data_IF_578601706189
#
_entry.id   IF_578601706189
#
_cell.length_a   1.000
_cell.length_b   1.000
_cell.length_c   1.000
_cell.angle_alpha   90.00
_cell.angle_beta   90.00
_cell.angle_gamma   90.00
#
_symmetry.space_group_name_H-M   'P 1'
#
loop_
_entity.id
_entity.type
_entity.pdbx_description
1 polymer ?
#
# COMPACT_ATOMS: atom_id res chain seq x y z
N UNK A 1 -4.88 -10.81 -4.80
CA UNK A 1 -5.57 -9.95 -4.63
C UNK A 1 -5.26 -9.04 -5.50
N UNK A 2 -6.18 -7.79 -5.85
CA UNK A 2 -5.47 -6.83 -5.89
C UNK A 2 -5.93 -5.26 -4.87
N UNK A 3 -4.59 -4.84 -4.50
CA UNK A 3 -4.75 -3.72 -3.40
C UNK A 3 -5.23 -2.33 -4.38
N UNK A 4 -6.25 -1.61 -4.25
CA UNK A 4 -6.52 -0.56 -5.06
C UNK A 4 -6.71 0.80 -3.86
N UNK A 5 -5.82 1.57 -4.57
CA UNK A 5 -5.50 3.01 -3.59
C UNK A 5 -6.38 4.02 -4.41
N UNK A 6 -7.28 4.24 -4.28
CA UNK A 6 -8.52 5.19 -4.49
C UNK A 6 -8.84 6.17 -3.54
N UNK A 7 -7.76 6.51 -2.91
CA UNK A 7 -7.88 7.38 -1.75
C UNK A 7 -6.64 8.42 -1.92
N UNK A 8 -7.15 9.65 -1.63
CA UNK A 8 -6.41 11.01 -1.89
C UNK A 8 -6.06 11.17 -0.42
N UNK A 9 -4.35 10.65 -0.43
CA UNK A 9 -3.41 11.26 0.68
C UNK A 9 -3.41 9.47 1.28
N UNK A 10 -3.61 8.42 0.60
CA UNK A 10 -3.21 7.25 0.79
C UNK A 10 -1.85 7.13 1.08
N UNK A 11 -1.60 6.26 1.75
CA UNK A 11 0.18 6.29 1.78
C UNK A 11 0.92 4.61 2.03
N UNK A 12 1.42 4.34 0.87
CA UNK A 12 1.76 2.62 1.27
C UNK A 12 3.08 2.58 1.36
N UNK A 13 3.35 1.77 2.52
CA UNK A 13 4.47 1.41 2.86
C UNK A 13 4.80 -0.21 3.25
N UNK A 14 6.26 -0.16 3.57
CA UNK A 14 6.44 -1.94 3.95
C UNK A 14 6.83 -1.82 5.25
N UNK A 15 6.38 -2.62 6.15
CA UNK A 15 6.81 -3.33 7.28
C UNK A 15 7.02 -5.06 7.18
N UNK A 16 8.65 -5.21 7.18
CA UNK A 16 8.93 -6.97 6.98
C UNK A 16 8.18 -6.51 5.86
N UNK A 17 7.56 -7.83 5.58
CA UNK A 17 7.17 -9.16 4.61
C UNK A 17 5.92 -8.38 4.46
N UNK A 18 5.21 -6.85 4.67
CA UNK A 18 3.69 -6.57 5.26
C UNK A 18 3.45 -5.35 4.08
N UNK A 19 2.52 -5.01 3.30
CA UNK A 19 2.35 -3.60 3.14
C UNK A 19 1.15 -3.27 3.93
N UNK A 20 1.96 -2.01 4.78
CA UNK A 20 1.15 -0.83 5.63
C UNK A 20 0.18 0.44 4.45
N UNK A 21 -0.82 0.10 4.50
CA UNK A 21 -1.72 0.71 4.10
C UNK A 21 -2.51 2.18 5.26
N UNK A 22 -1.97 3.19 5.29
CA UNK A 22 -2.17 4.30 5.62
C UNK A 22 -3.20 5.59 5.21
N UNK A 23 -4.29 5.61 6.07
CA UNK A 23 -5.45 6.52 5.20
C UNK A 23 -5.79 7.35 6.21
N UNK A 24 -5.81 8.72 6.56
CA UNK A 24 -5.88 9.15 7.79
C UNK A 24 -5.51 8.79 8.84
N UNK A 25 -6.44 8.41 9.69
CA UNK A 25 -6.29 7.48 10.88
C UNK A 25 -6.41 6.20 11.16
N UNK A 26 -6.23 5.45 9.86
CA UNK A 26 -6.30 4.58 9.94
C UNK A 26 -5.24 3.66 9.11
N UNK A 27 -4.83 2.49 9.23
CA UNK A 27 -3.61 1.75 9.14
C UNK A 27 -3.88 0.16 9.21
N UNK A 28 -4.09 -0.17 7.24
CA UNK A 28 -4.23 -1.61 7.28
C UNK A 28 -2.86 -2.16 6.95
N UNK A 29 -2.51 -3.62 7.67
CA UNK A 29 -1.73 -4.46 7.21
C UNK A 29 -1.55 -5.22 6.51
N UNK A 30 -1.42 -5.43 5.35
CA UNK A 30 -1.83 -6.88 3.84
C UNK A 30 -0.72 -7.48 3.52
N UNK A 31 -0.36 -8.66 4.15
CA UNK A 31 0.54 -9.50 3.59
C UNK A 31 0.86 -9.19 2.30
N UNK A 32 2.58 -9.07 1.54
CA UNK A 32 2.77 -8.85 0.72
C UNK A 32 2.28 -10.18 -0.23
N UNK A 33 2.12 -11.14 0.11
CA UNK A 33 2.32 -12.31 -0.78
C UNK A 33 0.92 -12.60 -1.02
N UNK A 34 -0.16 -11.92 -0.40
CA UNK A 34 -1.45 -11.97 -0.93
C UNK A 34 -1.96 -10.90 -2.24
N UNK A 35 -1.11 -9.84 -2.36
CA UNK A 35 -1.21 -9.12 -3.37
C UNK A 35 -0.63 -9.46 -4.38
N UNK A 36 -1.55 -8.79 -5.63
CA UNK A 36 -0.93 -9.44 -6.83
C UNK A 36 -0.50 -8.38 -7.89
N UNK A 37 -1.20 -7.24 -7.53
CA UNK A 37 -1.18 -6.14 -8.09
C UNK A 37 -1.50 -4.91 -7.32
N UNK A 38 -1.08 -3.69 -7.26
CA UNK A 38 -1.11 -2.60 -7.02
C UNK A 38 -1.66 -0.89 -8.01
N UNK A 39 -2.83 -1.15 -7.53
CA UNK A 39 -3.75 -0.05 -8.70
C UNK A 39 -3.89 1.27 -8.11
N UNK A 40 -3.05 2.22 -8.31
CA UNK A 40 -3.14 3.85 -7.85
C UNK A 40 -4.36 4.33 -8.95
N UNK A 41 -5.30 5.23 -8.36
CA UNK A 41 -5.95 5.73 -9.53
C UNK A 41 -6.35 6.94 -8.36
N UNK A 42 -5.81 7.18 -7.53
CA UNK A 42 -5.74 8.99 -6.62
C UNK A 42 -4.79 9.07 -6.43
N UNK A 43 -4.22 10.44 -6.10
CA UNK A 43 -2.64 10.84 -5.37
C UNK A 43 -2.65 10.03 -4.12
N UNK A 44 -1.79 9.32 -4.11
CA UNK A 44 -1.12 8.69 -3.41
C UNK A 44 0.42 8.64 -3.06
N UNK A 45 0.88 8.68 -1.67
CA UNK A 45 2.46 8.39 -1.73
C UNK A 45 2.72 7.09 -1.52
N UNK A 46 4.12 6.59 -1.84
CA UNK A 46 4.89 5.71 -1.03
C UNK A 46 5.95 5.67 -0.87
N UNK A 47 6.33 4.69 -0.48
CA UNK A 47 8.03 4.80 0.27
C UNK A 47 8.82 3.35 -1.06
N UNK A 48 10.02 4.09 -1.05
CA UNK A 48 10.82 3.16 -1.89
C UNK A 48 11.15 1.46 -1.76
N UNK A 49 10.76 1.37 -0.50
CA UNK A 49 10.99 0.12 0.02
C UNK A 49 9.58 -0.70 -0.30
N UNK A 50 8.76 0.09 -0.28
CA UNK A 50 6.99 -0.60 -0.68
C UNK A 50 7.52 -0.94 -2.26
N UNK A 51 7.68 -0.08 -3.06
CA UNK A 51 8.23 -0.57 -4.56
C UNK A 51 8.80 -1.55 -4.40
N UNK A 52 9.69 -1.84 -3.81
CA UNK A 52 10.94 -3.18 -3.83
C UNK A 52 10.01 -3.98 -3.77
N UNK A 53 9.47 -4.24 -2.66
CA UNK A 53 8.71 -5.30 -2.09
C UNK A 53 7.75 -5.71 -3.51
N UNK A 54 7.07 -5.04 -4.01
CA UNK A 54 5.86 -5.02 -4.98
C UNK A 54 6.36 -5.82 -6.40
#
# INVERSE_FOLDING_TARGET
>A
MQLVLNTYGAYLSRRGELFQVKVKDQSTKISARKVRSILISTGAAFSSDAVQLA
#
